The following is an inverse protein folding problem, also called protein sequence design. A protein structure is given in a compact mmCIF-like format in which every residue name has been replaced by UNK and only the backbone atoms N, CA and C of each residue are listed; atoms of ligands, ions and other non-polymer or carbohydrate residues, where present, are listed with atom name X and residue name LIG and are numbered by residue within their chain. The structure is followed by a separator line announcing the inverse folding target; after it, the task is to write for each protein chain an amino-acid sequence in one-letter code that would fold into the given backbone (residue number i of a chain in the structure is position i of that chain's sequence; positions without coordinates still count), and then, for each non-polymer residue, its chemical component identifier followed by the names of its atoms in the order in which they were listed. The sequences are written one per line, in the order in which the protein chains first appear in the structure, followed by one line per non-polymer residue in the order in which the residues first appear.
data_IF_834749597556
#
_entry.id   IF_834749597556
#
_cell.length_a   1.000
_cell.length_b   1.000
_cell.length_c   1.000
_cell.angle_alpha   90.00
_cell.angle_beta   90.00
_cell.angle_gamma   90.00
#
_symmetry.space_group_name_H-M   'P 1'
#
loop_
_entity.id
_entity.type
_entity.pdbx_description
1 polymer ?
#
# COMPACT_ATOMS: atom_id res chain seq x y z
N UNK A 1 -17.28 4.55 -16.95
CA UNK A 1 -16.08 4.94 -15.69
C UNK A 1 -15.31 3.94 -15.36
N UNK A 2 -13.82 4.98 -15.28
CA UNK A 2 -12.73 3.45 -15.33
C UNK A 2 -13.28 2.72 -13.58
N UNK A 3 -12.94 1.93 -13.22
CA UNK A 3 -13.07 1.22 -11.55
C UNK A 3 -12.01 1.74 -11.09
N UNK A 4 -12.17 1.84 -9.70
CA UNK A 4 -10.72 2.11 -8.59
C UNK A 4 -9.96 1.04 -8.62
N UNK A 5 -10.30 -0.05 -9.01
CA UNK A 5 -9.75 -1.12 -8.87
C UNK A 5 -8.31 -1.33 -10.03
N UNK A 6 -9.00 -0.52 -11.21
CA UNK A 6 -8.44 -0.65 -11.99
C UNK A 6 -6.76 0.80 -12.46
N UNK A 7 -6.87 1.19 -11.33
CA UNK A 7 -5.81 1.88 -11.09
C UNK A 7 -4.54 1.35 -10.10
N UNK A 8 -4.74 0.32 -9.95
CA UNK A 8 -3.89 -0.63 -9.10
C UNK A 8 -2.75 -1.54 -10.63
N UNK A 9 -1.63 -1.18 -10.33
CA UNK A 9 -1.14 -1.51 -11.03
C UNK A 9 -0.55 -3.01 -11.65
N UNK A 10 -0.38 -3.62 -12.47
CA UNK A 10 -0.56 -4.87 -12.87
C UNK A 10 0.92 -5.31 -12.56
N UNK A 11 1.78 -4.58 -11.93
CA UNK A 11 3.01 -5.02 -11.29
C UNK A 11 3.34 -4.39 -9.70
N UNK A 12 1.84 -4.09 -9.31
CA UNK A 12 2.18 -4.03 -8.08
C UNK A 12 2.64 -5.02 -7.31
N UNK A 13 2.40 -6.26 -7.59
CA UNK A 13 2.82 -7.29 -7.00
C UNK A 13 4.14 -7.66 -6.87
N UNK A 14 5.19 -7.34 -8.15
CA UNK A 14 6.35 -7.21 -8.57
C UNK A 14 6.68 -6.50 -7.73
N UNK A 15 6.63 -5.46 -7.63
CA UNK A 15 7.54 -3.72 -6.57
C UNK A 15 7.30 -4.70 -5.18
N UNK A 16 5.85 -5.06 -4.37
CA UNK A 16 6.55 -5.81 -3.23
C UNK A 16 7.37 -6.86 -2.45
N UNK A 17 7.21 -8.03 -3.56
CA UNK A 17 8.59 -9.12 -4.16
C UNK A 17 9.55 -8.32 -3.91
N UNK A 18 10.01 -6.95 -4.39
CA UNK A 18 11.59 -7.01 -4.91
C UNK A 18 11.80 -5.68 -3.08
N UNK A 19 10.30 -5.63 -2.43
CA UNK A 19 11.06 -4.63 -1.35
C UNK A 19 11.40 -6.00 -0.27
N UNK A 20 10.43 -7.37 -0.23
CA UNK A 20 10.74 -8.20 0.74
C UNK A 20 12.12 -8.79 -0.01
N UNK A 21 13.00 -9.01 -1.09
CA UNK A 21 14.16 -9.13 -1.09
C UNK A 21 15.00 -8.29 -0.96
N UNK A 22 14.47 -7.37 -0.79
CA UNK A 22 15.80 -5.80 0.34
C UNK A 22 15.64 -5.81 1.39
N UNK A 23 14.89 -6.81 2.24
CA UNK A 23 14.89 -6.71 3.66
C UNK A 23 15.66 -8.33 3.79
N UNK A 24 16.26 -9.30 2.84
CA UNK A 24 16.93 -10.42 3.24
C UNK A 24 18.78 -9.87 2.34
N UNK A 25 18.57 -9.19 1.57
CA UNK A 25 19.72 -8.94 0.58
C UNK A 25 20.01 -7.21 -0.09
N UNK A 26 20.81 -6.91 0.18
CA UNK A 26 21.20 -5.40 -0.52
C UNK A 26 20.76 -5.94 -2.27
N UNK A 27 19.76 -4.43 -2.04
CA UNK A 27 18.91 -4.91 -3.79
C UNK A 27 18.71 -3.09 -4.11
N UNK A 28 19.51 -3.50 -5.17
CA UNK A 28 20.21 -1.80 -5.86
C UNK A 28 18.72 -1.11 -6.27
N UNK A 29 17.48 -1.38 -6.42
CA UNK A 29 16.49 -0.78 -6.78
C UNK A 29 15.18 -0.66 -5.56
N UNK A 30 15.91 -0.82 -4.44
CA UNK A 30 14.71 -0.72 -3.16
C UNK A 30 14.04 0.16 -3.36
N UNK A 31 14.69 1.25 -3.42
CA UNK A 31 14.28 3.13 -3.57
C UNK A 31 13.30 3.31 -4.24
N UNK A 32 13.37 2.58 -5.72
CA UNK A 32 12.58 2.95 -7.10
C UNK A 32 11.44 1.82 -6.59
N UNK A 33 11.31 0.34 -6.42
CA UNK A 33 10.38 -0.49 -5.87
C UNK A 33 9.45 0.31 -4.44
N UNK A 34 9.76 0.80 -3.79
CA UNK A 34 9.00 1.71 -2.52
C UNK A 34 8.19 2.64 -3.23
N UNK A 35 8.57 3.62 -3.64
CA UNK A 35 8.25 4.90 -4.38
C UNK A 35 7.33 4.59 -5.30
N UNK A 36 7.56 3.71 -5.91
CA UNK A 36 6.09 3.27 -6.92
C UNK A 36 5.04 2.26 -6.33
N UNK A 37 5.17 1.50 -4.88
CA UNK A 37 4.27 1.17 -4.40
C UNK A 37 3.62 2.40 -3.33
N UNK A 38 4.37 3.58 -3.15
CA UNK A 38 3.84 4.67 -2.24
C UNK A 38 3.21 5.26 -3.49
N UNK A 39 3.49 5.92 -4.88
CA UNK A 39 2.43 6.36 -5.62
C UNK A 39 1.28 5.75 -5.71
N UNK A 40 1.27 4.45 -6.01
CA UNK A 40 0.10 3.80 -6.32
C UNK A 40 -0.66 3.70 -5.47
N UNK A 41 -0.32 3.68 -4.29
CA UNK A 41 -1.00 4.00 -2.98
C UNK A 41 -2.07 5.44 -2.74
N UNK A 42 -1.03 6.21 -3.19
CA UNK A 42 -1.35 7.63 -2.84
C UNK A 42 -2.34 7.96 -3.94
N UNK A 43 -2.25 7.62 -5.21
CA UNK A 43 -3.36 7.51 -6.18
C UNK A 43 -4.79 6.81 -5.97
N UNK A 44 -4.60 5.27 -5.44
CA UNK A 44 -5.93 5.02 -4.63
C UNK A 44 -6.56 5.74 -3.55
N UNK A 45 -5.89 6.16 -3.12
CA UNK A 45 -6.11 7.39 -1.31
C UNK A 45 -6.86 8.78 -1.86
N UNK A 46 -6.47 8.94 -2.98
CA UNK A 46 -6.92 10.36 -3.87
C UNK A 46 -7.94 9.96 -5.03
N UNK A 47 -8.19 9.11 -5.06
CA UNK A 47 -9.23 8.63 -6.13
C UNK A 47 -10.24 8.20 -5.42
N UNK A 48 -10.07 7.22 -3.96
CA UNK A 48 -11.22 6.95 -3.27
C UNK A 48 -11.93 8.52 -2.38
N UNK A 49 -11.00 9.37 -2.08
CA UNK A 49 -11.86 10.57 -2.19
C UNK A 49 -12.03 11.39 -2.31
N UNK A 50 -12.12 11.48 -3.61
CA UNK A 50 -12.54 12.52 -5.06
C UNK A 50 -13.90 11.99 -5.21
N UNK A 51 -14.04 10.04 -5.38
CA UNK A 51 -15.56 10.09 -5.26
C UNK A 51 -16.19 9.64 -4.05
N UNK A 52 -15.65 9.18 -3.53
CA UNK A 52 -16.63 9.04 -1.71
C UNK A 52 -16.92 9.96 -0.95
N UNK A 53 -15.51 10.61 -0.62
CA UNK A 53 -15.28 11.18 0.45
C UNK A 53 -14.32 10.84 1.06
N UNK A 54 -13.08 10.26 1.74
CA UNK A 54 -12.49 9.05 2.46
C UNK A 54 -12.78 9.36 4.09
N UNK A 55 -12.72 10.70 4.29
CA UNK A 55 -13.25 10.86 5.67
C UNK A 55 -14.49 10.39 6.28
N UNK A 56 -15.40 9.81 4.92
CA UNK A 56 -16.43 9.37 4.77
C UNK A 56 -16.72 7.85 5.02
N UNK A 57 -15.58 7.24 4.70
CA UNK A 57 -15.14 5.84 4.53
C UNK A 57 -14.25 5.91 6.06
N UNK A 58 -14.89 5.47 7.13
CA UNK A 58 -14.38 5.21 8.53
C UNK A 58 -12.96 3.84 8.64
N UNK A 59 -13.64 2.93 7.69
CA UNK A 59 -12.79 1.76 7.23
C UNK A 59 -11.84 1.85 6.46
N UNK A 60 -11.89 2.62 5.36
CA UNK A 60 -10.49 2.74 4.37
C UNK A 60 -9.63 3.83 4.63
N UNK A 61 -9.99 5.17 5.77
CA UNK A 61 -9.50 6.16 6.32
C UNK A 61 -8.33 5.07 6.80
N UNK A 62 -8.80 4.58 8.31
CA UNK A 62 -7.65 3.49 8.97
C UNK A 62 -7.10 3.00 8.09
N UNK A 63 -7.35 2.17 7.54
CA UNK A 63 -6.73 1.07 6.39
C UNK A 63 -5.71 1.99 5.57
N UNK A 64 -5.58 3.35 5.26
CA UNK A 64 -4.51 3.87 4.81
C UNK A 64 -3.55 4.48 5.65
N UNK A 65 -4.07 4.62 6.84
CA UNK A 65 -3.38 5.10 8.01
C UNK A 65 -2.59 4.40 8.29
N UNK A 66 -2.93 2.99 8.45
CA UNK A 66 -1.88 1.70 8.40
C UNK A 66 -0.74 1.53 7.15
N UNK A 67 -1.41 1.73 6.43
CA UNK A 67 -0.92 2.05 5.07
C UNK A 67 0.41 2.89 5.25
N UNK A 68 0.12 4.04 4.98
CA UNK A 68 0.84 5.03 5.30
C UNK A 68 1.85 5.18 6.16
N UNK A 69 1.58 4.72 7.63
CA UNK A 69 2.28 4.15 8.29
C UNK A 69 4.13 3.67 8.00
N UNK A 70 2.95 2.04 7.38
CA UNK A 70 4.23 1.02 7.65
C UNK A 70 5.11 1.51 5.96
N UNK A 71 4.77 2.10 5.21
CA UNK A 71 5.56 2.85 4.21
C UNK A 71 6.26 3.84 4.73
N UNK A 72 6.21 4.57 5.54
CA UNK A 72 7.25 5.54 6.20
C UNK A 72 8.34 5.25 7.47
N UNK A 73 7.82 3.88 7.84
CA UNK A 73 8.92 3.13 8.51
C UNK A 73 9.55 2.30 7.02
N UNK A 74 9.55 1.76 6.31
CA UNK A 74 9.91 0.77 5.10
C UNK A 74 11.06 2.42 4.68
N UNK A 75 10.46 3.60 4.20
CA UNK A 75 11.16 4.59 3.39
C UNK A 75 12.46 4.65 4.46
N UNK A 76 11.90 5.07 6.35
CA UNK A 76 12.47 5.16 7.07
C UNK A 76 14.34 4.04 7.40
N UNK A 77 13.96 2.85 6.90
CA UNK A 77 14.78 1.62 7.08
C UNK A 77 15.45 1.75 5.85
N UNK A 78 15.20 1.80 4.87
CA UNK A 78 16.00 1.87 3.39
C UNK A 78 16.81 3.11 3.31
N UNK A 79 15.97 4.66 3.75
CA UNK A 79 17.46 5.51 3.54
C UNK A 79 18.41 5.87 4.96
N UNK A 80 18.12 5.16 5.97
CA UNK A 80 19.05 4.92 7.42
C UNK A 80 19.92 3.52 6.83
N UNK A 81 19.76 3.10 5.85
CA UNK A 81 20.37 1.59 5.44
C UNK A 81 20.02 0.67 6.82
N UNK A 82 19.29 0.61 6.88
CA UNK A 82 18.85 -0.28 8.35
C UNK A 82 18.10 -1.52 7.81
N UNK A 83 17.91 -1.98 6.30
CA UNK A 83 16.63 -2.39 6.32
C UNK A 83 17.10 -3.90 6.00
N UNK A 84 18.38 -4.38 5.69
CA UNK A 84 19.16 -5.70 5.22
C UNK A 84 18.94 -6.25 6.64
N UNK A 85 18.42 -7.31 6.99
CA UNK A 85 18.86 -8.58 7.83
C UNK A 85 17.62 -7.97 8.88
N UNK A 86 16.67 -6.75 8.81
CA UNK A 86 15.67 -6.25 9.94
C UNK A 86 14.43 -7.40 9.86
N UNK A 87 14.27 -8.01 10.87
CA UNK A 87 12.86 -8.79 11.23
C UNK A 87 12.25 -8.16 11.17
N UNK A 88 11.99 -6.52 11.86
CA UNK A 88 10.97 -5.68 11.78
C UNK A 88 10.67 -5.15 10.19
N UNK A 89 11.27 -5.24 9.63
CA UNK A 89 10.74 -4.46 7.99
C UNK A 89 10.40 -5.90 7.36
N UNK A 90 10.78 -7.14 7.31
CA UNK A 90 9.66 -8.35 7.22
C UNK A 90 8.23 -8.43 7.64
N UNK A 91 8.02 -8.40 8.96
CA UNK A 91 6.68 -8.32 9.73
C UNK A 91 5.91 -6.71 9.08
N UNK A 92 6.67 -5.62 8.95
CA UNK A 92 5.68 -4.85 8.48
C UNK A 92 5.12 -4.86 6.95
N UNK A 93 6.20 -5.85 6.25
CA UNK A 93 5.78 -6.15 4.86
C UNK A 93 4.57 -7.33 4.85
N UNK A 94 4.70 -7.96 5.70
CA UNK A 94 3.50 -8.64 5.95
C UNK A 94 2.25 -8.21 6.18
N UNK A 95 2.55 -7.07 6.83
CA UNK A 95 1.35 -6.53 7.74
C UNK A 95 0.41 -5.39 6.49
N UNK A 96 1.59 -5.10 5.68
CA UNK A 96 1.06 -4.00 4.57
C UNK A 96 0.38 -5.02 3.26
N UNK A 97 1.12 -6.29 3.60
CA UNK A 97 0.15 -7.06 2.82
C UNK A 97 -1.21 -7.33 3.08
N UNK A 98 -1.70 -7.56 4.63
CA UNK A 98 -2.83 -7.73 4.96
C UNK A 98 -3.93 -6.43 4.56
N UNK A 99 -2.92 -5.03 5.06
CA UNK A 99 -3.91 -4.06 4.71
C UNK A 99 -3.97 -3.43 3.29
N UNK A 100 -3.38 -3.73 2.60
CA UNK A 100 -3.59 -3.98 0.68
C UNK A 100 -4.29 -4.86 0.62
N UNK A 101 -4.69 -5.95 0.61
CA UNK A 101 -5.76 -7.31 0.85
C UNK A 101 -6.94 -7.03 0.75
N UNK A 102 -7.10 -6.13 2.23
CA UNK A 102 -8.00 -5.57 3.12
C UNK A 102 -8.81 -4.54 1.91
N UNK A 103 -7.88 -2.90 1.62
CA UNK A 103 -8.04 -2.54 1.09
C UNK A 103 -8.69 -2.63 -0.29
N UNK A 104 -8.26 -3.93 -1.08
CA UNK A 104 -8.71 -4.10 -2.63
C UNK A 104 -10.21 -4.88 -2.02
N UNK A 105 -10.21 -5.37 -0.88
CA UNK A 105 -11.75 -5.74 -0.71
C UNK A 105 -13.10 -5.03 -0.51
N UNK A 106 -12.71 -3.92 0.70
CA UNK A 106 -13.01 -2.36 0.16
C UNK A 106 -13.57 -1.65 -0.96
N UNK A 107 -12.61 -1.78 -1.91
CA UNK A 107 -12.34 -1.43 -3.62
C UNK A 107 -13.42 -1.77 -4.16
N UNK A 108 -13.51 -3.31 -4.28
CA UNK A 108 -14.51 -4.21 -4.56
C UNK A 108 -15.81 -3.78 -4.45
N UNK A 109 -16.04 -3.72 -3.06
CA UNK A 109 -17.47 -3.12 -2.72
C UNK A 109 -17.66 -1.71 -3.20
N UNK A 110 -16.60 -0.96 -3.20
CA UNK A 110 -16.67 0.24 -3.80
C UNK A 110 -17.69 0.27 -5.40
N UNK A 111 -16.35 -0.49 -6.24
CA UNK A 111 -16.85 -0.72 -7.57
C UNK A 111 -17.93 -0.98 -7.76
N UNK A 112 -18.34 -2.48 -7.14
CA UNK A 112 -20.11 -3.22 -7.20
C UNK A 112 -20.91 -2.44 -6.48
N UNK A 113 -20.42 -0.91 -5.98
CA UNK A 113 -21.33 -0.02 -5.58
C UNK A 113 -22.33 -0.88 -4.09
N UNK A 114 -21.98 -1.74 -3.63
CA UNK A 114 -21.73 -2.19 -2.36
C UNK A 114 -21.58 -1.10 -0.92
N UNK A 115 -21.28 -0.07 -1.17
CA UNK A 115 -20.51 0.87 -0.68
C UNK A 115 -21.70 0.82 1.57
N UNK A 116 -20.81 0.22 2.62
CA UNK A 116 -21.72 0.59 3.73
C UNK A 116 -20.98 1.93 4.07
N UNK A 117 -21.62 2.80 4.28
CA UNK A 117 -21.36 4.08 4.89
C UNK A 117 -21.78 3.65 6.42
N UNK A 118 -21.08 3.06 7.21
CA UNK A 118 -21.14 3.12 8.45
C UNK A 118 -20.09 4.39 8.88
#
# INVERSE_FOLDING_TARGET
MATIKSLIPNDFSYHISKLYNGTYTEYPLIEFNLESVQNACATLKTEIDNQYGLSSLTGASIVFDKIDYVLKKLEHWIKTKTIVGNLDAGVFLDAFKGYFDELKQMIDEMDSGQVQKR
#
